data_IF_282648180783
#
_entry.id   IF_282648180783
#
_cell.length_a   1.000
_cell.length_b   1.000
_cell.length_c   1.000
_cell.angle_alpha   90.00
_cell.angle_beta   90.00
_cell.angle_gamma   90.00
#
_symmetry.space_group_name_H-M   'P 1'
#
loop_
_entity.id
_entity.type
_entity.pdbx_description
1 polymer ?
#
# COMPACT_ATOMS: atom_id res chain seq x y z
N UNK A 1 -31.16 31.63 5.01
CA UNK A 1 -30.27 33.18 4.85
C UNK A 1 -29.96 33.66 6.28
N UNK A 2 -29.72 33.04 6.93
CA UNK A 2 -29.19 33.85 8.10
C UNK A 2 -28.36 34.89 8.36
N UNK A 3 -28.32 36.20 8.92
CA UNK A 3 -27.40 37.18 9.01
C UNK A 3 -25.81 37.19 9.02
N UNK A 4 -25.21 37.41 8.17
CA UNK A 4 -23.53 37.06 7.98
C UNK A 4 -23.06 38.48 9.42
N UNK A 5 -22.85 38.12 10.06
CA UNK A 5 -22.06 38.87 10.81
C UNK A 5 -20.83 39.44 10.24
N UNK A 6 -20.34 40.45 10.51
CA UNK A 6 -18.93 41.39 10.18
C UNK A 6 -17.76 40.55 10.19
N UNK A 7 -16.74 40.60 9.41
CA UNK A 7 -15.89 40.42 8.88
C UNK A 7 -14.77 39.74 10.32
N UNK A 8 -14.62 38.79 10.93
CA UNK A 8 -14.17 38.26 12.04
C UNK A 8 -12.84 37.91 11.44
N UNK A 9 -11.83 38.46 11.93
CA UNK A 9 -10.28 38.10 11.49
C UNK A 9 -9.59 36.99 12.94
N UNK A 10 -10.36 37.00 13.82
CA UNK A 10 -9.98 36.18 14.98
C UNK A 10 -10.60 34.71 14.94
N UNK A 11 -9.73 33.89 14.12
CA UNK A 11 -10.10 33.35 13.14
C UNK A 11 -9.71 31.68 14.07
N UNK A 12 -10.43 30.66 14.65
CA UNK A 12 -9.93 29.54 15.53
C UNK A 12 -9.75 28.28 14.61
N UNK A 13 -7.97 28.36 14.47
CA UNK A 13 -7.70 26.52 13.68
C UNK A 13 -7.49 26.07 14.97
N UNK A 14 -7.84 24.66 14.56
CA UNK A 14 -7.62 23.09 15.04
C UNK A 14 -6.86 23.29 16.30
N UNK A 15 -5.61 23.79 15.80
CA UNK A 15 -4.35 23.85 16.39
C UNK A 15 -4.48 24.48 17.59
N UNK A 16 -4.77 25.93 17.53
CA UNK A 16 -5.62 26.79 18.63
C UNK A 16 -6.45 26.24 19.72
N UNK A 17 -7.79 25.73 19.11
CA UNK A 17 -8.57 25.31 19.77
C UNK A 17 -7.94 23.95 20.62
N UNK A 18 -7.50 22.66 20.50
CA UNK A 18 -6.96 22.12 20.68
C UNK A 18 -5.95 22.20 22.25
N UNK A 19 -4.89 23.22 21.57
CA UNK A 19 -3.97 24.44 22.14
C UNK A 19 -4.80 24.68 24.14
N UNK A 20 -5.87 25.72 23.77
CA UNK A 20 -6.69 26.12 24.48
C UNK A 20 -7.58 25.24 25.36
N UNK A 21 -7.85 23.73 24.76
CA UNK A 21 -8.55 22.98 25.64
C UNK A 21 -7.51 22.20 26.21
N UNK A 22 -6.30 21.67 25.90
CA UNK A 22 -5.25 21.02 26.51
C UNK A 22 -4.62 21.95 28.11
N UNK A 23 -5.02 23.13 27.97
CA UNK A 23 -4.92 24.10 28.71
C UNK A 23 -5.57 23.92 30.01
N UNK A 24 -6.88 24.16 29.40
CA UNK A 24 -7.81 23.81 30.35
C UNK A 24 -7.85 22.57 31.47
N UNK A 25 -7.57 21.69 30.36
CA UNK A 25 -6.53 20.57 30.71
C UNK A 25 -5.62 19.83 31.67
N UNK A 26 -4.82 21.07 31.82
CA UNK A 26 -3.43 20.98 32.52
C UNK A 26 -2.88 19.64 32.08
N UNK A 27 -2.96 19.48 30.63
CA UNK A 27 -2.20 18.44 29.59
C UNK A 27 -0.66 18.59 29.50
N UNK A 28 -0.27 17.67 29.37
CA UNK A 28 0.78 17.79 29.12
C UNK A 28 1.38 18.50 27.76
N UNK A 29 0.72 18.64 26.72
CA UNK A 29 1.00 18.61 25.49
C UNK A 29 0.92 17.56 24.34
N UNK A 30 1.48 16.19 25.06
CA UNK A 30 1.32 15.19 23.73
C UNK A 30 0.00 14.84 23.06
N UNK A 31 -0.86 15.07 23.62
CA UNK A 31 -2.37 15.01 23.04
C UNK A 31 -2.49 16.02 21.40
N UNK A 32 -1.88 17.60 22.27
CA UNK A 32 -1.96 18.22 20.55
C UNK A 32 -1.26 17.84 20.07
N UNK A 33 0.15 17.79 20.59
CA UNK A 33 1.07 16.97 19.40
C UNK A 33 0.69 15.71 18.46
N UNK A 34 -0.17 15.13 18.86
CA UNK A 34 -0.74 13.61 18.45
C UNK A 34 -1.99 14.60 17.17
N UNK A 35 -3.18 15.28 17.53
CA UNK A 35 -4.01 15.36 17.17
C UNK A 35 -3.16 16.64 15.75
N UNK A 36 -2.22 17.74 16.27
CA UNK A 36 -1.29 18.28 14.91
C UNK A 36 -0.74 16.93 13.79
N UNK A 37 -0.30 15.62 14.70
CA UNK A 37 0.59 15.12 13.28
C UNK A 37 -0.75 14.44 12.58
N UNK A 38 -1.71 14.03 13.40
CA UNK A 38 -2.97 13.25 12.60
C UNK A 38 -3.60 14.47 11.83
N UNK A 39 -3.82 15.63 11.84
CA UNK A 39 -3.85 16.61 11.00
C UNK A 39 -3.14 16.99 9.67
N UNK A 40 -1.93 16.70 10.31
CA UNK A 40 -0.59 16.81 8.66
C UNK A 40 -1.16 15.04 8.00
N UNK A 41 -1.26 14.17 8.68
CA UNK A 41 -1.87 12.99 7.79
C UNK A 41 -2.77 13.09 6.65
N UNK A 42 -4.29 13.65 7.16
CA UNK A 42 -5.30 14.47 7.13
C UNK A 42 -4.87 15.39 5.61
N UNK A 43 -4.22 15.95 6.05
CA UNK A 43 -3.85 16.82 4.82
C UNK A 43 -3.11 16.49 3.51
N UNK A 44 -2.00 15.91 3.96
CA UNK A 44 -1.40 15.06 2.84
C UNK A 44 -2.66 13.79 2.62
N UNK A 45 -3.62 12.92 2.89
CA UNK A 45 -4.55 12.41 2.07
C UNK A 45 -5.82 13.22 1.54
N UNK A 46 -5.92 14.13 2.09
CA UNK A 46 -6.67 15.36 1.08
C UNK A 46 -6.00 15.72 0.52
N UNK A 47 -4.71 16.24 -0.21
CA UNK A 47 -4.18 16.63 -1.02
C UNK A 47 -3.94 15.28 -2.66
N UNK A 48 -3.44 14.17 -1.77
CA UNK A 48 -3.43 12.88 -2.68
C UNK A 48 -4.73 12.44 -3.37
N UNK A 49 -5.51 12.33 -2.53
CA UNK A 49 -7.15 12.34 -3.27
C UNK A 49 -7.79 12.98 -3.97
N UNK A 50 -7.53 14.83 -3.94
CA UNK A 50 -7.97 15.64 -5.16
C UNK A 50 -7.23 15.30 -5.87
N UNK A 51 -5.77 14.36 -6.28
CA UNK A 51 -5.35 14.71 -7.51
C UNK A 51 -4.70 13.13 -7.93
N UNK A 52 -5.66 12.21 -7.38
CA UNK A 52 -5.46 10.62 -7.37
C UNK A 52 -5.62 10.18 -8.66
N UNK A 53 -6.81 10.62 -9.73
CA UNK A 53 -6.70 10.39 -11.24
C UNK A 53 -5.05 10.57 -12.16
N UNK A 54 -5.02 12.17 -11.66
CA UNK A 54 -3.57 12.54 -12.09
C UNK A 54 -2.30 12.11 -11.94
N UNK A 55 -2.13 11.37 -10.61
CA UNK A 55 -1.03 11.38 -10.14
C UNK A 55 -0.81 9.41 -9.83
N UNK A 56 -1.98 8.87 -11.01
CA UNK A 56 -2.19 7.47 -11.21
C UNK A 56 -2.38 6.46 -9.85
N UNK A 57 -2.72 7.36 -9.25
CA UNK A 57 -3.27 6.46 -7.78
C UNK A 57 -4.74 5.90 -7.49
N UNK A 58 -5.30 5.98 -8.98
CA UNK A 58 -6.50 4.93 -8.86
C UNK A 58 -5.94 3.04 -9.19
N UNK A 59 -6.80 2.32 -8.83
CA UNK A 59 -6.47 0.85 -9.01
C UNK A 59 -6.03 0.22 -7.77
N UNK A 60 -5.66 -1.20 -8.23
CA UNK A 60 -5.61 -2.12 -7.14
C UNK A 60 -3.99 -2.49 -7.24
N UNK A 61 -3.30 -2.34 -5.79
CA UNK A 61 -2.33 -2.09 -5.29
C UNK A 61 -1.59 -3.70 -5.58
N UNK A 62 -3.01 -4.65 -5.96
CA UNK A 62 -1.98 -5.97 -5.82
C UNK A 62 -2.03 -7.31 -4.42
N UNK A 63 -2.93 -6.46 -3.61
CA UNK A 63 -2.57 -7.17 -2.21
C UNK A 63 -4.64 -7.35 -1.74
N UNK A 64 -4.50 -8.16 -0.95
CA UNK A 64 -5.98 -7.96 -0.15
C UNK A 64 -5.73 -7.87 1.37
N UNK A 65 -6.73 -6.62 1.96
CA UNK A 65 -6.63 -6.74 3.62
C UNK A 65 -6.49 -7.83 4.37
N UNK A 66 -6.85 -7.62 5.62
CA UNK A 66 -6.90 -8.99 6.78
C UNK A 66 -8.50 -8.67 6.49
N UNK A 67 -9.54 -8.02 6.24
CA UNK A 67 -11.11 -7.52 6.31
C UNK A 67 -11.58 -8.37 4.76
N UNK A 68 -10.50 -8.89 4.04
CA UNK A 68 -10.75 -9.21 2.75
C UNK A 68 -10.90 -8.44 1.51
N UNK A 69 -11.09 -7.26 1.92
CA UNK A 69 -11.34 -6.16 0.54
C UNK A 69 -10.05 -6.24 -0.10
N UNK A 70 -10.30 -5.76 -1.74
CA UNK A 70 -8.67 -5.15 -2.18
C UNK A 70 -8.11 -3.97 -1.99
N UNK A 71 -7.03 -4.23 -1.46
CA UNK A 71 -5.92 -2.92 -1.55
C UNK A 71 -5.50 -2.36 -2.31
N UNK A 72 -6.31 -0.53 -2.58
CA UNK A 72 -5.69 0.27 -3.29
C UNK A 72 -4.57 1.08 -2.94
N UNK A 73 -3.98 1.77 -4.26
CA UNK A 73 -2.67 2.19 -4.21
C UNK A 73 -3.08 3.40 -2.70
N UNK A 74 -4.51 3.81 -2.92
CA UNK A 74 -4.46 5.11 -1.95
C UNK A 74 -4.65 4.68 -0.54
N UNK A 75 -4.83 3.44 -0.24
CA UNK A 75 -5.16 2.75 1.12
C UNK A 75 -4.07 2.72 1.56
N UNK A 76 -2.58 2.11 0.70
CA UNK A 76 -1.11 1.95 1.39
C UNK A 76 -0.78 3.04 1.33
N UNK A 77 -0.99 4.59 0.80
CA UNK A 77 -0.42 5.33 0.92
C UNK A 77 -1.19 6.09 2.29
N UNK A 78 -2.32 6.02 2.32
CA UNK A 78 -3.02 7.07 3.38
C UNK A 78 -2.81 6.34 4.99
N UNK A 79 -2.36 4.78 5.36
CA UNK A 79 -1.84 4.00 5.91
C UNK A 79 -0.50 4.04 6.07
N UNK A 80 0.22 4.69 5.42
CA UNK A 80 1.89 4.96 5.84
C UNK A 80 2.02 6.07 6.05
N UNK A 81 1.41 6.91 5.75
CA UNK A 81 1.19 8.56 6.04
C UNK A 81 0.67 9.12 7.02
N UNK A 82 -0.66 8.42 8.17
CA UNK A 82 -0.80 8.29 9.35
C UNK A 82 -0.02 7.29 10.45
N UNK A 83 0.51 6.01 9.93
CA UNK A 83 1.58 5.36 10.69
C UNK A 83 2.80 6.00 10.81
N UNK A 84 3.62 7.06 9.81
CA UNK A 84 4.75 7.59 9.81
C UNK A 84 4.34 8.83 10.74
N UNK A 85 3.25 9.52 10.35
CA UNK A 85 2.38 11.02 11.56
C UNK A 85 2.32 10.73 12.88
N UNK A 86 1.95 9.32 12.94
CA UNK A 86 1.87 8.98 14.81
C UNK A 86 3.20 8.21 15.33
N UNK A 87 4.14 7.75 14.25
CA UNK A 87 4.94 7.55 15.43
C UNK A 87 6.21 9.09 15.54
N UNK A 88 6.20 9.46 14.48
CA UNK A 88 7.10 11.09 14.50
C UNK A 88 6.40 11.77 15.60
N UNK A 89 5.17 11.82 16.21
CA UNK A 89 4.69 12.43 17.25
C UNK A 89 4.86 12.19 18.72
N UNK A 90 6.13 11.28 19.16
CA UNK A 90 6.20 11.21 20.12
C UNK A 90 5.55 10.74 21.21
N UNK A 91 3.71 10.51 20.87
CA UNK A 91 2.83 10.79 21.78
C UNK A 91 2.03 8.93 21.60
N UNK A 92 2.06 8.31 20.89
CA UNK A 92 1.92 7.01 20.25
C UNK A 92 3.02 5.95 21.00
N UNK A 93 2.39 4.64 21.40
CA UNK A 93 2.91 3.88 21.90
C UNK A 93 2.47 2.30 21.03
N UNK A 94 0.85 2.37 20.68
CA UNK A 94 0.37 1.06 19.89
C UNK A 94 -0.82 1.93 18.71
N UNK A 95 -0.23 1.32 17.87
CA UNK A 95 -1.34 1.83 16.43
C UNK A 95 -1.87 0.68 16.02
N UNK A 96 -3.21 0.60 15.63
CA UNK A 96 -4.21 -0.39 14.97
C UNK A 96 -4.71 -0.22 13.92
N UNK A 97 -4.11 -0.12 12.69
CA UNK A 97 -5.08 0.04 11.59
C UNK A 97 -5.80 -0.97 10.64
N UNK A 98 -6.68 -1.07 10.00
CA UNK A 98 -7.66 -1.59 9.47
C UNK A 98 -6.35 -2.16 8.56
N UNK A 99 -5.65 -1.80 7.56
CA UNK A 99 -4.66 -1.76 6.84
C UNK A 99 -3.41 -2.73 6.88
N UNK A 100 -3.45 -3.19 8.52
CA UNK A 100 -2.08 -4.04 9.21
C UNK A 100 -3.17 -5.34 10.32
N UNK A 101 -2.37 -6.26 9.72
CA UNK A 101 -3.03 -7.47 10.84
C UNK A 101 -2.48 -7.58 11.79
N UNK A 102 -1.59 -6.90 12.38
CA UNK A 102 -1.03 -6.84 13.97
C UNK A 102 -0.96 -5.30 14.27
N UNK A 103 -1.37 -5.14 15.80
CA UNK A 103 -0.91 -3.98 16.12
C UNK A 103 0.18 -3.73 16.07
N UNK A 104 0.57 -2.32 15.35
CA UNK A 104 2.07 -1.87 15.73
C UNK A 104 2.52 -1.05 16.55
N UNK A 105 3.38 -2.13 17.31
CA UNK A 105 4.49 -1.40 18.20
C UNK A 105 4.88 -0.63 18.38
N UNK A 106 5.24 0.86 18.71
CA UNK A 106 5.90 2.25 18.54
C UNK A 106 7.05 1.62 19.14
N UNK A 107 8.27 2.20 18.68
CA UNK A 107 9.76 2.33 19.12
C UNK A 107 9.86 2.78 20.50
N UNK A 108 10.89 2.69 21.01
CA UNK A 108 10.88 3.03 22.52
C UNK A 108 11.15 4.54 22.60
N UNK A 109 11.99 4.59 21.63
CA UNK A 109 12.80 6.38 21.65
C UNK A 109 11.48 7.28 20.78
N UNK A 110 10.59 6.52 20.54
CA UNK A 110 9.61 7.43 19.73
C UNK A 110 7.96 7.25 20.53
N UNK A 111 7.80 6.32 21.69
CA UNK A 111 6.69 6.09 22.52
C UNK A 111 6.32 7.44 23.37
N UNK A 112 4.78 7.41 23.10
CA UNK A 112 3.88 8.29 24.40
C UNK A 112 3.20 7.07 24.90
N UNK A 113 2.07 7.66 25.76
CA UNK A 113 1.07 7.81 26.16
C UNK A 113 -0.16 6.97 25.82
N UNK A 114 -0.53 7.27 23.88
CA UNK A 114 -1.91 7.11 23.53
C UNK A 114 -1.75 5.86 22.50
N UNK A 115 -2.72 5.42 22.44
CA UNK A 115 -2.76 4.32 21.63
C UNK A 115 -4.25 5.00 20.31
N UNK A 116 -4.32 4.59 19.03
CA UNK A 116 -4.66 5.21 17.85
C UNK A 116 -5.07 3.66 16.99
N UNK A 117 -6.33 3.51 16.95
CA UNK A 117 -7.23 2.58 16.00
C UNK A 117 -7.96 3.60 15.29
N UNK A 118 -7.18 2.87 13.86
CA UNK A 118 -7.99 3.74 12.72
C UNK A 118 -8.27 3.09 11.65
N UNK A 119 -9.31 3.58 10.97
CA UNK A 119 -9.28 3.30 9.11
C UNK A 119 -8.90 4.47 8.72
N UNK A 120 -7.37 4.34 7.49
CA UNK A 120 -6.58 5.46 6.93
C UNK A 120 -7.60 5.78 5.38
N UNK A 121 -8.36 5.10 5.03
CA UNK A 121 -9.02 5.41 3.71
C UNK A 121 -10.20 4.60 4.00
N UNK A 122 -11.47 5.13 4.34
CA UNK A 122 -12.66 4.45 4.44
C UNK A 122 -13.62 4.56 3.06
N UNK A 123 -14.16 3.53 2.48
CA UNK A 123 -15.03 3.86 1.11
C UNK A 123 -13.70 3.52 0.37
N UNK A 124 -13.14 2.93 0.43
CA UNK A 124 -12.03 2.71 -0.71
C UNK A 124 -12.99 1.90 -2.05
N UNK A 125 -13.66 1.54 -2.28
CA UNK A 125 -14.64 1.21 -2.88
C UNK A 125 -14.75 2.31 -4.03
N UNK A 126 -15.31 3.47 -3.54
CA UNK A 126 -15.56 4.85 -3.93
C UNK A 126 -14.72 5.36 -4.64
N UNK A 127 -13.15 5.11 -4.65
CA UNK A 127 -12.41 5.68 -5.12
C UNK A 127 -12.27 5.96 -6.72
N UNK A 128 -12.96 5.16 -7.46
CA UNK A 128 -12.23 5.49 -8.97
C UNK A 128 -13.30 6.30 -9.66
N UNK A 129 -15.10 6.16 -8.47
CA UNK A 129 -16.07 6.52 -9.12
C UNK A 129 -15.76 8.59 -8.43
N UNK A 130 -14.93 8.72 -7.89
CA UNK A 130 -15.17 9.83 -7.42
C UNK A 130 -16.00 10.55 -6.15
N UNK A 131 -16.86 9.29 -5.45
CA UNK A 131 -17.58 9.56 -4.67
C UNK A 131 -16.51 9.87 -3.25
N UNK A 132 -17.54 10.52 -2.17
CA UNK A 132 -16.56 11.03 -0.89
C UNK A 132 -16.18 9.65 0.01
N UNK A 133 -14.82 9.87 0.30
CA UNK A 133 -14.47 8.99 1.45
C UNK A 133 -13.46 9.32 2.36
N UNK A 134 -13.05 8.66 3.44
CA UNK A 134 -13.14 9.27 4.51
C UNK A 134 -11.69 8.81 5.34
N UNK A 135 -11.24 9.13 6.65
CA UNK A 135 -10.25 8.73 7.36
C UNK A 135 -11.15 8.43 8.57
N UNK A 136 -10.84 6.99 9.59
CA UNK A 136 -11.87 7.12 10.99
C UNK A 136 -10.70 7.06 11.68
N UNK A 137 -10.79 7.59 12.82
CA UNK A 137 -9.96 7.08 14.08
C UNK A 137 -10.31 7.73 15.71
N UNK A 138 -10.10 6.67 16.35
CA UNK A 138 -10.18 6.64 17.96
C UNK A 138 -8.96 6.71 18.83
N UNK A 139 -8.56 7.74 19.71
CA UNK A 139 -7.66 7.72 20.35
C UNK A 139 -7.92 7.05 21.78
N UNK A 140 -7.28 5.99 22.69
CA UNK A 140 -7.08 5.90 24.02
C UNK A 140 -5.57 6.29 24.64
N UNK A 141 -5.95 6.10 25.96
CA UNK A 141 -4.64 6.17 26.85
C UNK A 141 -4.36 4.78 27.59
N UNK A 142 -2.95 4.59 27.11
CA UNK A 142 -2.22 3.05 27.34
C UNK A 142 -2.77 3.14 29.53
N UNK A 143 -3.52 1.91 29.92
CA UNK A 143 -3.63 1.71 31.40
C UNK A 143 -2.44 1.07 31.85
N UNK A 144 -2.15 0.05 31.33
CA UNK A 144 -1.09 -0.98 31.66
C UNK A 144 0.24 -0.53 31.96
N UNK A 145 0.80 -0.29 33.21
CA UNK A 145 1.91 -0.38 33.22
C UNK A 145 3.51 -1.10 32.61
N UNK A 146 2.74 -2.23 31.99
CA UNK A 146 3.98 -3.23 31.28
C UNK A 146 4.28 -2.51 30.26
N UNK A 147 4.79 -3.46 29.32
CA UNK A 147 5.50 -2.92 28.07
C UNK A 147 4.17 -2.96 27.00
N UNK A 148 4.13 -1.62 26.20
CA UNK A 148 3.08 -1.93 24.99
C UNK A 148 2.85 -3.48 24.13
N UNK A 149 1.50 -3.57 23.96
CA UNK A 149 1.56 -4.83 23.48
C UNK A 149 -0.28 -4.53 22.65
N UNK A 150 -0.35 -5.28 21.66
CA UNK A 150 -1.95 -5.50 21.05
C UNK A 150 -3.01 -5.48 22.16
N UNK A 151 -2.69 -5.97 23.31
CA UNK A 151 -4.04 -6.70 24.20
C UNK A 151 -4.25 -4.91 24.74
N UNK A 152 -3.42 -4.02 25.02
CA UNK A 152 -3.66 -2.37 25.26
C UNK A 152 -4.73 -1.97 24.58
N UNK A 153 -4.58 -2.31 23.10
CA UNK A 153 -5.87 -1.64 22.35
C UNK A 153 -7.33 -1.88 22.22
N UNK A 154 -7.14 -3.15 23.18
CA UNK A 154 -8.16 -4.56 23.25
C UNK A 154 -9.33 -3.70 24.43
N UNK A 155 -9.70 -2.38 24.63
CA UNK A 155 -9.95 -1.39 25.41
C UNK A 155 -12.07 -1.58 25.27
N UNK A 156 -12.38 -1.19 26.13
CA UNK A 156 -13.79 -1.04 25.71
C UNK A 156 -13.94 0.76 24.90
N UNK A 157 -14.66 0.83 24.09
CA UNK A 157 -14.81 2.13 23.18
C UNK A 157 -15.21 3.43 24.18
N UNK A 158 -15.78 3.12 25.49
CA UNK A 158 -16.18 3.89 26.78
C UNK A 158 -14.96 4.60 27.23
N UNK A 159 -13.61 4.10 27.28
CA UNK A 159 -12.68 4.56 27.36
C UNK A 159 -11.72 5.53 26.39
N UNK A 160 -12.60 5.76 25.56
CA UNK A 160 -11.97 6.46 24.16
C UNK A 160 -12.07 7.89 24.63
N UNK A 161 -10.86 8.67 24.82
CA UNK A 161 -10.34 10.29 25.16
C UNK A 161 -10.82 10.81 24.10
N UNK A 162 -10.44 10.72 22.64
CA UNK A 162 -11.01 11.43 21.52
C UNK A 162 -11.15 10.29 20.47
N UNK A 163 -12.37 10.82 19.66
CA UNK A 163 -12.42 10.00 18.22
C UNK A 163 -12.87 10.84 17.37
N UNK A 164 -12.91 10.52 16.17
CA UNK A 164 -13.21 11.58 14.87
C UNK A 164 -13.30 11.06 13.63
N UNK A 165 -13.35 11.80 12.28
CA UNK A 165 -12.97 11.34 11.59
C UNK A 165 -12.79 12.47 10.22
N UNK A 166 -12.06 12.49 9.48
CA UNK A 166 -11.91 12.94 8.21
C UNK A 166 -12.91 12.73 6.62
N UNK A 167 -13.49 13.63 6.35
CA UNK A 167 -14.72 13.67 5.33
C UNK A 167 -13.90 14.66 4.25
N UNK A 168 -13.49 13.67 2.86
CA UNK A 168 -12.81 14.15 2.13
C UNK A 168 -14.13 14.09 0.70
N UNK A 169 -15.14 15.19 1.57
CA UNK A 169 -16.02 15.47 -0.16
C UNK A 169 -15.73 16.45 -0.76
N UNK A 170 -16.92 17.28 -0.91
CA UNK A 170 -16.93 18.44 -2.17
C UNK A 170 -15.84 19.62 -1.38
N UNK A 171 -15.61 20.21 0.04
CA UNK A 171 -14.99 20.37 0.77
C UNK A 171 -14.39 19.12 2.04
N UNK A 172 -13.18 19.08 2.32
CA UNK A 172 -12.46 18.16 3.61
C UNK A 172 -12.60 19.11 4.92
N UNK A 173 -13.56 17.77 5.71
CA UNK A 173 -13.96 18.43 7.49
C UNK A 173 -13.00 17.26 7.97
N UNK A 174 -12.48 17.65 8.83
CA UNK A 174 -12.12 16.76 10.29
C UNK A 174 -13.14 17.25 11.19
N UNK A 175 -14.06 15.97 11.84
CA UNK A 175 -14.91 16.15 12.81
C UNK A 175 -14.00 15.49 14.21
N UNK A 176 -14.32 16.13 15.06
CA UNK A 176 -13.48 15.77 15.83
C UNK A 176 -14.40 15.88 17.69
N UNK A 177 -14.48 14.61 18.55
CA UNK A 177 -14.93 14.18 19.71
C UNK A 177 -14.12 14.33 20.82
N UNK A 178 -14.55 15.05 21.71
CA UNK A 178 -14.22 15.03 22.69
C UNK A 178 -14.80 15.10 24.07
N UNK A 179 -14.23 14.98 25.63
CA UNK A 179 -15.31 14.79 26.67
C UNK A 179 -15.77 16.46 26.60
N UNK A 180 -15.55 17.52 25.48
CA UNK A 180 -16.06 18.69 25.47
C UNK A 180 -17.23 19.10 24.52
N UNK A 181 -17.45 17.85 23.94
CA UNK A 181 -18.40 17.71 22.57
C UNK A 181 -18.06 17.43 21.74
N UNK A 182 -18.64 17.81 20.66
CA UNK A 182 -18.23 17.43 18.85
C UNK A 182 -17.84 18.77 18.20
N UNK A 183 -16.98 18.76 17.36
CA UNK A 183 -16.89 20.16 16.91
C UNK A 183 -16.36 19.85 15.19
N UNK A 184 -16.48 20.53 14.23
CA UNK A 184 -16.25 20.58 12.95
C UNK A 184 -15.47 21.55 12.49
N UNK A 185 -14.26 20.86 11.89
CA UNK A 185 -13.46 21.77 11.54
C UNK A 185 -12.72 21.80 9.69
N UNK A 186 -13.05 22.81 8.65
CA UNK A 186 -12.81 22.68 7.30
C UNK A 186 -11.33 22.99 7.13
N UNK A 187 -10.78 22.46 6.19
CA UNK A 187 -9.40 22.82 5.91
C UNK A 187 -9.69 24.14 4.32
N UNK A 188 -8.79 24.85 5.05
CA UNK A 188 -9.03 26.07 3.77
C UNK A 188 -7.50 25.64 3.62
N UNK A 189 -8.14 25.38 1.95
CA UNK A 189 -6.32 24.61 1.33
C UNK A 189 -5.51 25.39 1.02
N UNK A 190 -5.84 26.45 0.64
CA UNK A 190 -5.21 28.02 0.54
C UNK A 190 -3.97 28.30 1.58
N UNK A 191 -4.05 28.00 2.95
CA UNK A 191 -3.47 27.97 3.54
C UNK A 191 -3.01 26.93 4.84
N UNK A 192 -3.48 25.68 4.01
CA UNK A 192 -3.35 24.62 5.00
C UNK A 192 -3.81 24.49 6.48
N UNK A 193 -4.57 25.19 6.87
CA UNK A 193 -5.40 25.41 8.13
C UNK A 193 -6.49 24.71 8.66
N UNK A 194 -7.42 23.81 9.68
CA UNK A 194 -8.07 23.21 9.75
C UNK A 194 -9.20 24.66 10.70
N UNK A 195 -10.09 25.09 10.23
CA UNK A 195 -10.64 26.06 10.85
C UNK A 195 -12.32 25.41 11.51
N UNK A 196 -12.15 26.19 12.90
CA UNK A 196 -13.45 25.88 13.42
C UNK A 196 -14.88 26.63 12.49
N UNK A 197 -15.76 25.66 12.00
CA UNK A 197 -17.28 26.14 11.13
C UNK A 197 -18.28 25.66 12.12
N UNK A 198 -18.21 24.27 12.77
CA UNK A 198 -19.32 24.54 13.58
C UNK A 198 -18.84 23.95 15.08
N UNK A 199 -19.39 24.66 16.14
CA UNK A 199 -18.83 23.74 17.31
C UNK A 199 -20.16 23.64 18.08
N UNK A 200 -19.78 22.52 18.86
CA UNK A 200 -20.83 21.61 19.40
C UNK A 200 -21.85 21.12 19.03
N UNK A 201 -21.15 20.54 17.92
CA UNK A 201 -22.77 19.97 17.29
C UNK A 201 -23.37 18.76 17.99
N UNK A 202 -24.72 19.07 17.80
CA UNK A 202 -25.69 18.00 18.34
C UNK A 202 -26.76 17.96 17.04
N UNK A 203 -26.81 16.35 17.01
CA UNK A 203 -27.66 15.76 15.87
C UNK A 203 -29.56 16.06 16.43
N UNK A 204 -30.49 16.13 15.42
CA UNK A 204 -31.45 16.51 15.78
C UNK A 204 -32.07 15.02 16.27
N UNK A 205 -33.18 15.55 17.57
CA UNK A 205 -33.42 14.47 17.60
C UNK A 205 -34.49 13.11 16.81
N UNK A 206 -34.91 13.42 16.10
CA UNK A 206 -35.86 13.07 15.03
C UNK A 206 -35.22 13.70 13.37
N UNK A 207 -34.81 13.12 12.20
CA UNK A 207 -34.57 12.87 11.21
C UNK A 207 -35.80 12.57 10.60
N UNK A 208 -35.32 12.41 8.96
CA UNK A 208 -36.58 11.73 7.34
C UNK A 208 -35.69 11.01 6.38
N UNK A 209 -34.37 10.58 7.34
CA UNK A 209 -33.48 10.07 6.25
C UNK A 209 -33.20 8.84 6.38
N UNK A 210 -33.02 7.75 6.13
CA UNK A 210 -32.43 6.45 6.22
C UNK A 210 -31.63 5.99 5.38
N UNK A 211 -30.51 4.95 6.02
CA UNK A 211 -29.14 4.69 5.09
C UNK A 211 -29.07 3.48 5.51
N UNK A 212 -28.56 2.43 4.57
CA UNK A 212 -28.19 1.11 4.35
C UNK A 212 -28.12 0.87 2.86
N UNK A 213 -27.19 -0.45 2.85
CA UNK A 213 -27.25 -1.19 1.39
C UNK A 213 -28.70 -1.90 1.27
N UNK A 214 -29.89 -1.47 0.25
CA UNK A 214 -31.08 -2.56 -0.10
C UNK A 214 -30.72 -3.31 -0.49
N UNK A 215 -29.58 -3.95 -1.48
CA UNK A 215 -29.18 -4.66 -2.35
C UNK A 215 -29.27 -5.88 -1.39
N UNK A 216 -29.18 -5.71 0.16
CA UNK A 216 -28.97 -6.59 0.82
C UNK A 216 -30.92 -7.23 1.72
N UNK A 217 -31.49 -6.53 0.78
CA UNK A 217 -33.02 -6.94 1.49
C UNK A 217 -33.46 -8.36 1.68
N UNK A 218 -32.73 -8.95 0.85
CA UNK A 218 -33.13 -10.40 1.37
C UNK A 218 -32.36 -11.74 2.32
N UNK A 219 -31.91 -10.45 2.97
CA UNK A 219 -30.87 -10.99 4.08
C UNK A 219 -31.33 -10.68 5.26
N UNK A 220 -31.99 -9.56 5.49
CA UNK A 220 -32.38 -8.68 6.26
C UNK A 220 -33.08 -9.96 7.38
N UNK A 221 -32.56 -9.13 8.67
CA UNK A 221 -33.62 -9.80 9.76
C UNK A 221 -34.96 -9.31 9.98
N UNK A 222 -36.15 -9.79 9.97
CA UNK A 222 -37.46 -9.36 10.50
C UNK A 222 -37.61 -7.88 10.68
N UNK A 223 -36.84 -7.39 12.04
CA UNK A 223 -37.11 -5.97 12.25
C UNK A 223 -36.31 -5.08 11.84
N UNK A 224 -35.18 -5.16 11.08
CA UNK A 224 -34.70 -4.25 9.95
C UNK A 224 -35.86 -4.33 8.51
N UNK A 225 -36.02 -5.52 8.44
CA UNK A 225 -37.43 -5.42 7.01
C UNK A 225 -38.13 -4.84 7.47
N UNK A 226 -39.39 -4.75 8.70
CA UNK A 226 -40.06 -4.24 9.30
C UNK A 226 -39.74 -3.21 9.07
N UNK A 227 -38.86 -2.37 9.79
CA UNK A 227 -38.61 -0.93 9.92
C UNK A 227 -38.41 -0.22 8.49
N UNK A 228 -37.82 -1.01 8.15
CA UNK A 228 -37.73 0.16 6.49
C UNK A 228 -38.96 -0.26 5.48
N UNK A 229 -40.07 -1.28 5.84
CA UNK A 229 -40.92 -1.01 5.20
C UNK A 229 -41.86 0.12 5.58
N UNK A 230 -41.53 0.28 7.35
CA UNK A 230 -42.83 1.58 8.12
C UNK A 230 -41.99 2.47 7.41
N UNK A 231 -40.96 3.27 6.54
CA UNK A 231 -40.17 3.50 6.59
C UNK A 231 -40.70 4.28 5.32
N UNK A 232 -40.59 3.60 4.46
CA UNK A 232 -41.25 3.52 3.28
C UNK A 232 -43.09 3.66 2.86
N UNK A 233 -43.61 3.12 3.77
CA UNK A 233 -45.12 3.12 3.49
C UNK A 233 -45.46 3.69 5.16
N UNK A 234 -45.60 4.88 5.35
CA UNK A 234 -45.75 5.21 7.24
C UNK A 234 -47.21 5.12 6.99
N UNK A 235 -47.83 4.56 8.27
CA UNK A 235 -49.31 4.39 8.33
C UNK A 235 -50.10 5.20 9.39
N UNK A 236 -49.02 6.42 9.77
CA UNK A 236 -49.29 7.38 10.39
C UNK A 236 -49.72 8.66 9.98
N UNK A 237 -49.50 8.60 8.75
CA UNK A 237 -49.85 9.63 7.95
C UNK A 237 -48.70 10.67 7.86
N UNK A 238 -47.65 10.10 8.80
CA UNK A 238 -45.84 10.98 7.88
C UNK A 238 -45.45 10.92 6.75
N UNK A 239 -45.07 11.76 6.47
CA UNK A 239 -43.59 11.47 5.14
C UNK A 239 -43.12 10.15 4.90
N UNK A 240 -43.10 9.66 4.00
CA UNK A 240 -42.05 8.61 3.58
C UNK A 240 -40.63 8.92 4.47
N UNK A 241 -39.24 8.12 4.42
CA UNK A 241 -38.46 8.73 4.44
C UNK A 241 -37.02 8.74 3.47
N UNK A 242 -36.41 9.56 3.11
CA UNK A 242 -35.65 9.43 2.08
C UNK A 242 -34.13 8.33 2.09
N UNK A 243 -34.68 7.20 1.29
CA UNK A 243 -33.30 6.76 1.04
C UNK A 243 -32.12 7.37 0.23
N UNK A 244 -31.00 6.99 1.09
CA UNK A 244 -29.34 7.74 0.79
C UNK A 244 -28.58 7.18 1.62
N UNK A 245 -28.01 6.35 0.79
CA UNK A 245 -26.92 5.37 0.82
C UNK A 245 -25.98 5.54 -0.47
N UNK A 246 -24.60 6.03 0.56
CA UNK A 246 -23.21 6.34 -0.30
C UNK A 246 -22.19 5.11 -0.50
N UNK A 247 -22.45 4.02 0.95
CA UNK A 247 -21.42 3.27 1.09
C UNK A 247 -20.19 3.73 0.91
N UNK A 248 -20.03 4.70 1.62
CA UNK A 248 -18.71 5.05 2.70
C UNK A 248 -19.43 5.44 3.98
N UNK A 249 -18.89 5.01 5.13
CA UNK A 249 -18.85 4.93 6.52
C UNK A 249 -18.97 6.38 6.74
N UNK A 250 -18.50 6.75 7.00
CA UNK A 250 -18.05 8.49 6.93
C UNK A 250 -18.70 9.19 6.47
N UNK A 251 -18.75 8.90 5.26
CA UNK A 251 -19.99 9.72 4.58
C UNK A 251 -21.74 9.71 4.52
N UNK A 252 -21.87 8.89 5.26
CA UNK A 252 -23.52 8.53 5.30
C UNK A 252 -23.31 8.57 7.19
N UNK A 253 -22.04 8.18 7.76
CA UNK A 253 -22.30 9.01 8.70
C UNK A 253 -22.82 10.55 8.91
N UNK A 254 -21.20 11.13 8.49
CA UNK A 254 -21.77 12.65 8.59
C UNK A 254 -22.84 13.65 7.71
N UNK A 255 -23.41 12.70 6.66
CA UNK A 255 -24.09 13.39 6.52
C UNK A 255 -25.93 12.57 7.55
N UNK A 256 -25.68 11.92 7.69
CA UNK A 256 -26.40 11.45 9.59
C UNK A 256 -26.56 12.65 10.53
N UNK A 257 -24.88 12.61 11.09
CA UNK A 257 -25.03 14.19 11.85
C UNK A 257 -25.26 15.33 11.62
N UNK A 258 -25.22 15.45 10.35
CA UNK A 258 -26.05 16.95 10.03
C UNK A 258 -27.37 16.92 9.58
N UNK A 259 -28.03 16.49 9.04
CA UNK A 259 -29.67 16.61 8.86
C UNK A 259 -30.45 15.35 9.52
N UNK A 260 -29.77 14.82 10.32
CA UNK A 260 -30.45 13.66 11.38
C UNK A 260 -30.57 12.41 10.39
N UNK A 261 -31.43 11.61 11.05
CA UNK A 261 -31.72 10.25 10.46
C UNK A 261 -31.51 9.18 11.10
N UNK A 262 -31.11 8.14 10.21
CA UNK A 262 -30.51 6.71 10.95
C UNK A 262 -29.79 6.30 9.98
N UNK A 263 -28.52 5.73 10.53
CA UNK A 263 -26.93 4.72 9.53
C UNK A 263 -27.16 3.65 9.93
N UNK A 264 -27.76 2.50 9.11
CA UNK A 264 -27.57 0.79 9.49
C UNK A 264 -27.05 0.18 9.04
N UNK A 265 -26.16 -0.81 9.42
CA UNK A 265 -25.46 -1.58 9.12
C UNK A 265 -25.54 -2.50 10.10
N UNK A 266 -26.64 -3.61 9.97
CA UNK A 266 -26.75 -4.58 10.30
C UNK A 266 -26.36 -6.12 10.25
N UNK A 267 -26.14 -7.16 10.97
CA UNK A 267 -26.26 -8.36 11.01
C UNK A 267 -27.12 -8.76 10.03
N UNK A 268 -26.67 -9.80 8.95
CA UNK A 268 -28.26 -10.19 7.95
C UNK A 268 -27.58 -11.61 8.16
N UNK A 269 -28.53 -13.03 7.14
CA UNK A 269 -27.78 -14.18 7.32
C UNK A 269 -27.04 -14.72 6.76
N UNK A 270 -26.10 -14.22 5.67
CA UNK A 270 -24.86 -14.10 5.25
C UNK A 270 -23.89 -13.91 6.20
N UNK A 271 -23.87 -12.84 7.50
CA UNK A 271 -22.96 -12.55 7.96
C UNK A 271 -23.49 -11.81 9.29
N UNK A 272 -23.76 -13.30 10.47
CA UNK A 272 -24.42 -13.23 11.73
C UNK A 272 -23.86 -12.71 12.51
N UNK A 273 -21.92 -12.31 11.92
CA UNK A 273 -21.58 -11.62 13.33
C UNK A 273 -20.68 -9.97 12.33
N UNK A 274 -20.87 -9.56 11.22
CA UNK A 274 -20.56 -9.06 10.28
C UNK A 274 -20.05 -9.87 9.11
N UNK A 275 -19.03 -8.92 8.38
CA UNK A 275 -18.01 -9.68 7.55
C UNK A 275 -17.06 -10.02 7.98
N UNK A 276 -16.92 -10.91 8.53
CA UNK A 276 -15.34 -11.68 8.65
C UNK A 276 -14.49 -12.37 7.76
N UNK A 277 -13.50 -12.23 7.42
CA UNK A 277 -12.66 -13.20 6.79
C UNK A 277 -12.31 -14.01 7.13
N UNK A 278 -12.61 -15.76 6.72
CA UNK A 278 -12.92 -16.68 6.99
C UNK A 278 -11.32 -17.52 6.62
N UNK A 279 -10.46 -17.09 6.08
CA UNK A 279 -9.07 -18.07 5.60
C UNK A 279 -7.76 -17.30 5.85
N UNK A 280 -6.84 -17.85 6.58
CA UNK A 280 -5.67 -17.35 7.14
C UNK A 280 -4.92 -17.65 6.08
N UNK A 281 -3.60 -16.57 5.98
CA UNK A 281 -2.56 -16.47 3.97
C UNK A 281 -1.62 -17.65 5.11
N UNK A 282 -1.26 -18.55 3.87
CA UNK A 282 -0.16 -20.34 4.19
C UNK A 282 0.61 -19.73 3.52
N UNK A 283 1.69 -20.46 3.62
CA UNK A 283 2.87 -20.57 3.47
C UNK A 283 2.98 -21.08 1.99
N UNK A 284 2.06 -21.47 1.11
CA UNK A 284 1.56 -22.41 0.36
C UNK A 284 1.24 -21.13 -0.48
N UNK A 285 0.51 -20.11 -0.46
CA UNK A 285 -0.05 -18.84 -1.12
C UNK A 285 0.85 -18.10 -1.49
N UNK A 286 1.91 -18.13 -1.18
CA UNK A 286 3.69 -17.86 -1.73
C UNK A 286 4.50 -18.50 -2.39
N UNK A 287 4.20 -19.68 -2.85
CA UNK A 287 4.68 -21.13 -3.31
C UNK A 287 3.89 -21.24 -4.33
N UNK A 288 3.84 -19.75 -5.87
CA UNK A 288 3.35 -19.63 -6.31
C UNK A 288 4.71 -19.36 -7.97
N UNK A 289 4.16 -20.17 -8.96
CA UNK A 289 5.48 -19.85 -9.68
C UNK A 289 5.10 -18.15 -10.42
N UNK A 290 6.33 -17.88 -11.08
CA UNK A 290 7.48 -17.07 -11.24
C UNK A 290 5.80 -15.86 -12.32
N UNK A 291 5.24 -17.00 -13.27
CA UNK A 291 4.07 -16.72 -14.28
C UNK A 291 3.36 -15.72 -13.76
N UNK A 292 3.22 -16.14 -12.37
CA UNK A 292 1.58 -15.28 -11.20
C UNK A 292 2.65 -14.56 -10.75
N UNK A 293 3.66 -13.42 -11.36
CA UNK A 293 3.88 -12.17 -10.45
C UNK A 293 3.20 -11.03 -11.66
N UNK A 294 2.53 -10.30 -10.59
CA UNK A 294 2.14 -8.82 -11.30
C UNK A 294 2.28 -8.02 -11.45
N UNK A 295 3.82 -7.80 -10.84
CA UNK A 295 4.44 -6.73 -10.79
C UNK A 295 6.03 -6.97 -10.33
N UNK A 296 7.03 -6.53 -10.71
CA UNK A 296 8.77 -6.78 -10.09
C UNK A 296 9.14 -5.64 -10.41
N UNK A 297 10.18 -5.41 -9.45
CA UNK A 297 11.45 -4.26 -9.54
C UNK A 297 12.39 -4.48 -8.85
N UNK A 298 13.34 -3.56 -9.06
CA UNK A 298 14.47 -3.53 -8.47
C UNK A 298 15.12 -1.63 -7.92
N UNK A 299 15.59 -1.66 -7.05
CA UNK A 299 16.14 -0.34 -6.61
C UNK A 299 17.96 -0.48 -6.76
N UNK A 300 18.28 0.18 -7.68
CA UNK A 300 19.69 0.45 -7.86
C UNK A 300 20.22 1.63 -7.25
N UNK A 301 21.02 1.53 -6.16
CA UNK A 301 21.99 2.53 -5.66
C UNK A 301 23.39 2.57 -6.29
N UNK A 302 23.62 3.96 -7.14
CA UNK A 302 24.95 3.99 -7.93
C UNK A 302 25.04 5.75 -7.95
N UNK A 303 25.77 6.19 -8.39
CA UNK A 303 25.50 7.37 -9.09
C UNK A 303 24.62 8.18 -9.35
N UNK A 304 23.51 7.58 -9.34
CA UNK A 304 21.83 7.99 -8.80
C UNK A 304 21.19 7.45 -8.27
N UNK A 305 20.39 7.12 -7.61
CA UNK A 305 19.11 6.17 -7.51
C UNK A 305 18.03 6.14 -8.14
N UNK A 306 17.93 4.47 -8.67
CA UNK A 306 17.16 4.16 -9.93
C UNK A 306 16.32 3.14 -9.31
N UNK A 307 14.87 2.79 -9.58
CA UNK A 307 13.93 2.18 -9.06
C UNK A 307 13.54 1.97 -10.79
N UNK A 308 14.11 0.56 -11.29
CA UNK A 308 13.56 -0.34 -12.55
C UNK A 308 11.66 -0.83 -12.02
N UNK A 309 11.23 -0.75 -12.77
CA UNK A 309 10.10 -1.60 -12.74
C UNK A 309 8.97 -2.07 -13.99
N UNK A 310 8.27 -3.17 -13.78
CA UNK A 310 7.78 -3.66 -14.21
C UNK A 310 6.40 -3.89 -14.01
N UNK A 311 5.09 -3.65 -14.63
CA UNK A 311 3.21 -4.21 -14.30
C UNK A 311 2.78 -5.30 -15.00
N UNK A 312 4.29 -5.81 -15.76
CA UNK A 312 3.79 -6.66 -16.73
C UNK A 312 3.37 -6.11 -18.37
N UNK A 313 3.46 -4.95 -18.28
CA UNK A 313 3.27 -4.30 -19.65
C UNK A 313 4.62 -3.52 -20.34
N UNK A 314 5.44 -4.66 -19.99
CA UNK A 314 7.45 -3.54 -20.72
C UNK A 314 7.46 -2.92 -19.02
N UNK A 315 8.76 -2.46 -19.20
CA UNK A 315 10.13 -2.18 -18.36
C UNK A 315 9.96 -0.88 -18.56
N UNK A 316 10.18 0.09 -17.15
CA UNK A 316 10.22 1.74 -17.01
C UNK A 316 10.74 1.57 -15.95
N UNK A 317 11.93 2.90 -16.23
CA UNK A 317 12.79 3.44 -15.26
C UNK A 317 12.53 4.83 -14.72
N UNK A 318 12.81 4.41 -13.42
CA UNK A 318 12.39 5.96 -12.91
C UNK A 318 14.00 6.67 -11.10
N UNK A 319 13.99 7.57 -12.15
CA UNK A 319 15.07 7.84 -11.50
C UNK A 319 14.68 8.93 -10.07
N UNK A 320 15.15 8.72 -8.56
CA UNK A 320 15.10 9.35 -7.91
C UNK A 320 15.49 11.12 -8.35
N UNK A 321 15.16 12.27 -8.15
CA UNK A 321 15.22 13.36 -7.85
C UNK A 321 15.25 14.08 -6.33
N UNK A 322 16.65 13.93 -6.05
CA UNK A 322 16.52 14.13 -4.24
C UNK A 322 15.70 15.66 -4.33
N UNK A 323 16.12 17.09 -4.59
CA UNK A 323 15.62 17.93 -4.91
C UNK A 323 14.19 18.17 -4.77
N UNK A 324 13.18 17.08 -5.30
CA UNK A 324 11.70 16.88 -5.62
C UNK A 324 11.40 16.14 -4.81
N UNK A 325 12.43 15.18 -4.09
CA UNK A 325 12.49 13.91 -3.31
C UNK A 325 11.11 12.88 -3.61
N UNK A 326 10.99 12.68 -5.22
CA UNK A 326 10.39 11.89 -5.97
C UNK A 326 11.06 11.14 -6.98
N UNK A 327 10.73 9.67 -6.99
CA UNK A 327 10.79 9.24 -8.37
C UNK A 327 10.19 9.40 -9.83
N UNK A 328 11.32 10.14 -10.68
CA UNK A 328 10.89 10.60 -12.02
C UNK A 328 11.11 9.75 -13.05
N UNK A 329 10.22 9.03 -14.06
CA UNK A 329 10.42 8.69 -15.49
C UNK A 329 11.45 9.30 -15.93
N UNK A 330 12.51 8.21 -15.87
CA UNK A 330 13.77 8.35 -16.51
C UNK A 330 13.23 7.88 -18.41
N UNK A 331 13.16 6.11 -18.06
CA UNK A 331 13.24 5.39 -19.26
C UNK A 331 11.85 4.89 -19.90
N UNK A 332 11.04 4.52 -20.29
CA UNK A 332 9.64 4.27 -20.72
C UNK A 332 9.97 3.19 -21.46
N UNK A 333 9.50 1.59 -21.09
CA UNK A 333 9.38 0.75 -22.35
C UNK A 333 10.60 0.38 -22.76
N UNK A 334 11.93 0.30 -21.73
CA UNK A 334 13.12 -0.09 -22.01
C UNK A 334 13.34 -1.67 -22.40
N UNK A 335 13.87 -1.80 -23.58
CA UNK A 335 14.28 -3.08 -24.20
C UNK A 335 15.52 -3.92 -23.97
N UNK A 336 15.86 -4.73 -24.37
CA UNK A 336 17.06 -5.43 -23.94
C UNK A 336 17.56 -5.81 -25.80
N UNK A 337 18.35 -5.13 -26.57
CA UNK A 337 19.30 -5.79 -27.26
C UNK A 337 19.59 -6.87 -27.34
N UNK A 338 19.08 -7.72 -28.71
CA UNK A 338 18.90 -8.97 -29.41
C UNK A 338 20.55 -9.44 -28.91
N UNK A 339 21.27 -8.95 -28.97
CA UNK A 339 22.86 -9.13 -28.72
C UNK A 339 23.40 -8.39 -27.92
N UNK A 340 24.48 -8.86 -27.07
CA UNK A 340 25.59 -7.83 -26.37
C UNK A 340 27.10 -7.76 -26.88
N UNK A 341 27.73 -7.40 -26.15
CA UNK A 341 29.05 -6.98 -26.50
C UNK A 341 30.36 -7.96 -24.77
N UNK A 342 29.31 -8.16 -23.97
CA UNK A 342 29.45 -8.58 -22.64
C UNK A 342 28.79 -9.34 -22.00
N UNK A 343 29.96 -10.46 -21.27
CA UNK A 343 29.39 -11.58 -19.93
C UNK A 343 29.16 -10.98 -18.87
N UNK A 344 28.73 -11.15 -18.02
CA UNK A 344 28.97 -10.95 -16.70
C UNK A 344 28.67 -12.11 -15.86
N UNK A 345 29.66 -12.81 -14.92
CA UNK A 345 30.22 -13.76 -14.09
C UNK A 345 31.39 -13.56 -13.59
N UNK A 346 31.26 -14.80 -11.82
CA UNK A 346 32.44 -14.72 -10.95
C UNK A 346 33.63 -15.56 -11.72
N UNK A 347 34.33 -15.33 -12.60
CA UNK A 347 35.26 -16.00 -13.24
C UNK A 347 36.50 -17.06 -11.81
N UNK A 348 36.08 -16.17 -10.83
CA UNK A 348 37.20 -17.05 -9.56
C UNK A 348 36.47 -18.42 -9.10
N UNK A 349 34.92 -19.02 -10.02
CA UNK A 349 34.68 -20.28 -9.90
C UNK A 349 34.67 -20.99 -11.02
N UNK A 350 36.40 -20.38 -11.96
CA UNK A 350 36.00 -20.84 -13.50
C UNK A 350 36.95 -22.70 -13.07
N UNK A 351 37.22 -23.08 -12.30
CA UNK A 351 37.55 -24.44 -11.71
C UNK A 351 36.77 -25.57 -11.28
N UNK A 352 35.30 -24.90 -11.45
CA UNK A 352 33.95 -25.54 -10.65
C UNK A 352 32.73 -25.10 -12.10
N UNK A 353 33.45 -25.01 -13.01
CA UNK A 353 32.42 -25.08 -14.02
C UNK A 353 32.10 -25.95 -14.97
N UNK A 354 30.76 -26.09 -15.42
CA UNK A 354 30.41 -27.25 -16.06
C UNK A 354 31.42 -27.15 -17.89
N UNK A 355 31.29 -28.14 -18.33
CA UNK A 355 31.72 -27.94 -19.75
C UNK A 355 30.52 -27.12 -20.76
N UNK A 356 29.76 -26.70 -20.25
CA UNK A 356 29.07 -26.48 -21.55
C UNK A 356 29.32 -24.88 -21.07
N UNK A 357 29.20 -24.50 -19.92
CA UNK A 357 29.82 -22.80 -19.33
C UNK A 357 31.25 -22.60 -19.95
N UNK A 358 32.20 -23.69 -19.56
CA UNK A 358 33.39 -23.55 -20.11
C UNK A 358 33.61 -23.35 -21.55
N UNK A 359 32.54 -24.06 -22.48
CA UNK A 359 32.81 -23.57 -23.74
C UNK A 359 31.86 -22.80 -24.43
N UNK A 360 31.06 -21.93 -23.28
CA UNK A 360 30.70 -20.75 -23.59
C UNK A 360 31.22 -19.48 -23.78
N UNK A 361 31.92 -19.47 -22.67
CA UNK A 361 33.36 -18.42 -22.26
C UNK A 361 34.01 -18.68 -23.05
N UNK A 362 34.72 -19.62 -23.09
CA UNK A 362 35.93 -20.02 -24.37
C UNK A 362 35.41 -19.35 -26.38
N UNK A 363 33.97 -19.50 -26.52
CA UNK A 363 33.90 -18.96 -27.25
C UNK A 363 34.00 -17.13 -27.56
N UNK A 364 33.53 -16.76 -26.62
CA UNK A 364 33.30 -15.35 -25.93
C UNK A 364 34.66 -15.11 -25.90
N UNK A 365 35.54 -15.50 -25.37
CA UNK A 365 36.70 -14.57 -25.39
C UNK A 365 37.36 -15.17 -26.16
N UNK A 366 37.65 -15.83 -27.08
CA UNK A 366 38.25 -16.14 -28.33
C UNK A 366 37.33 -16.69 -29.58
N UNK A 367 36.74 -16.05 -29.82
CA UNK A 367 36.29 -16.07 -31.43
C UNK A 367 36.66 -16.23 -32.33
N UNK A 368 36.57 -17.86 -33.12
CA UNK A 368 36.98 -18.11 -34.30
C UNK A 368 36.40 -17.60 -35.73
N UNK A 369 35.11 -16.97 -35.42
CA UNK A 369 34.47 -16.44 -36.30
C UNK A 369 34.80 -14.90 -36.51
N UNK A 370 35.92 -14.28 -36.51
CA UNK A 370 36.20 -12.92 -36.26
C UNK A 370 35.98 -12.15 -36.02
N UNK A 371 34.88 -12.39 -35.19
CA UNK A 371 33.87 -11.31 -34.00
C UNK A 371 34.96 -11.02 -33.04
N UNK A 372 34.90 -9.52 -32.62
CA UNK A 372 35.41 -9.27 -31.34
C UNK A 372 35.43 -9.94 -29.98
N UNK A 373 36.03 -10.18 -29.30
CA UNK A 373 36.01 -10.54 -27.81
C UNK A 373 35.11 -10.27 -26.73
N UNK A 374 34.28 -10.96 -26.18
CA UNK A 374 33.52 -9.80 -25.44
C UNK A 374 34.41 -9.34 -24.41
N UNK A 375 33.38 -7.87 -23.72
CA UNK A 375 33.99 -7.26 -22.45
C UNK A 375 33.72 -8.36 -21.29
N UNK A 376 34.43 -8.92 -20.34
CA UNK A 376 34.03 -9.10 -19.07
C UNK A 376 33.78 -7.77 -18.24
N UNK A 377 32.16 -8.49 -17.36
CA UNK A 377 32.35 -7.07 -16.23
C UNK A 377 31.40 -8.07 -15.55
N UNK A 378 31.49 -7.73 -14.06
CA UNK A 378 31.32 -8.00 -13.13
C UNK A 378 31.30 -7.47 -11.66
N UNK A 379 30.09 -6.61 -10.94
CA UNK A 379 30.81 -5.85 -9.90
C UNK A 379 30.39 -7.00 -8.87
N UNK A 380 29.97 -8.40 -8.76
CA UNK A 380 29.37 -9.02 -7.63
C UNK A 380 28.00 -8.24 -6.84
N UNK A 381 27.35 -7.38 -7.46
CA UNK A 381 26.34 -7.01 -6.95
C UNK A 381 25.21 -7.34 -8.25
N UNK A 382 24.23 -8.73 -8.17
CA UNK A 382 23.24 -8.82 -9.01
C UNK A 382 22.32 -7.79 -9.64
N UNK A 383 22.04 -6.96 -8.81
CA UNK A 383 21.34 -5.67 -9.31
C UNK A 383 21.61 -4.99 -10.16
N UNK A 384 23.41 -4.75 -10.06
CA UNK A 384 24.25 -3.82 -11.01
C UNK A 384 24.27 -4.72 -12.12
N UNK A 385 24.61 -5.47 -11.85
CA UNK A 385 25.04 -6.53 -13.26
C UNK A 385 23.79 -7.14 -13.98
N UNK A 386 22.54 -7.13 -13.40
CA UNK A 386 21.43 -7.46 -14.57
C UNK A 386 21.38 -6.11 -15.11
N UNK A 387 21.37 -4.64 -14.13
CA UNK A 387 20.87 -3.53 -14.78
C UNK A 387 21.13 -3.25 -15.85
N UNK A 388 23.11 -3.39 -15.75
CA UNK A 388 23.99 -3.38 -17.02
C UNK A 388 23.69 -3.86 -17.92
N UNK A 389 22.77 -5.48 -17.71
CA UNK A 389 22.60 -6.65 -18.79
C UNK A 389 21.69 -5.87 -19.49
N UNK A 390 20.33 -5.61 -18.64
CA UNK A 390 19.29 -4.52 -19.30
C UNK A 390 19.47 -3.76 -20.49
N UNK A 391 20.65 -3.04 -20.03
CA UNK A 391 20.62 -1.06 -20.45
C UNK A 391 21.72 -1.49 -21.83
N UNK A 392 22.90 -2.56 -21.82
CA UNK A 392 23.92 -2.69 -22.66
C UNK A 392 23.43 -3.90 -23.58
N UNK A 393 22.90 -4.78 -23.01
CA UNK A 393 22.82 -6.16 -23.53
C UNK A 393 24.32 -7.00 -22.93
N UNK A 394 23.79 -8.00 -23.43
CA UNK A 394 24.75 -9.42 -23.63
C UNK A 394 24.62 -10.36 -22.36
N UNK A 395 25.06 -11.10 -21.29
CA UNK A 395 24.32 -12.29 -20.23
C UNK A 395 24.87 -12.04 -19.17
N UNK A 396 24.51 -12.00 -17.99
CA UNK A 396 24.64 -12.41 -16.86
C UNK A 396 24.38 -13.81 -16.54
N UNK A 397 24.92 -14.33 -15.70
CA UNK A 397 25.06 -16.35 -15.64
C UNK A 397 25.79 -15.63 -13.81
N UNK A 398 24.55 -17.21 -13.35
CA UNK A 398 25.05 -17.24 -11.98
C UNK A 398 24.52 -18.90 -12.10
N UNK A 399 25.55 -20.08 -12.91
CA UNK A 399 24.93 -21.36 -12.69
C UNK A 399 25.08 -22.40 -11.27
N UNK A 400 24.58 -23.25 -11.42
CA UNK A 400 24.33 -24.38 -10.86
C UNK A 400 26.74 -24.09 -10.73
N UNK A 401 27.19 -24.91 -9.86
CA UNK A 401 28.44 -25.44 -9.65
C UNK A 401 28.81 -26.44 -8.50
N UNK A 402 29.82 -27.27 -8.57
CA UNK A 402 30.13 -28.21 -7.78
C UNK A 402 29.79 -28.03 -6.00
N UNK A 403 30.04 -26.70 -5.54
CA UNK A 403 30.37 -26.47 -4.49
C UNK A 403 28.24 -25.87 -3.91
N UNK A 404 27.60 -25.76 -4.92
CA UNK A 404 26.33 -25.30 -4.90
C UNK A 404 25.40 -25.46 -6.45
N UNK A 405 24.92 -26.82 -6.40
CA UNK A 405 24.98 -27.34 -6.88
C UNK A 405 23.17 -26.74 -7.99
N UNK A 406 22.45 -26.73 -7.25
CA UNK A 406 21.31 -25.49 -7.26
C UNK A 406 21.99 -23.95 -7.16
N UNK A 407 22.68 -23.79 -7.90
CA UNK A 407 23.02 -22.20 -7.54
C UNK A 407 23.09 -21.52 -6.38
N UNK A 408 22.89 -20.07 -6.29
CA UNK A 408 22.89 -19.24 -4.85
C UNK A 408 21.99 -18.22 -4.68
N UNK A 409 21.48 -18.04 -5.87
CA UNK A 409 20.28 -16.92 -5.73
C UNK A 409 18.77 -17.47 -5.35
N UNK A 410 18.21 -17.24 -5.22
CA UNK A 410 16.86 -17.86 -4.69
C UNK A 410 15.92 -16.84 -5.70
N UNK A 411 14.89 -18.19 -5.57
CA UNK A 411 13.69 -18.18 -6.68
C UNK A 411 12.89 -16.84 -6.28
N UNK A 412 12.29 -17.15 -5.15
CA UNK A 412 11.39 -16.26 -4.72
C UNK A 412 11.33 -14.32 -4.82
N UNK A 413 12.33 -13.90 -4.56
CA UNK A 413 12.84 -13.07 -4.44
C UNK A 413 14.44 -12.13 -5.23
N UNK A 414 15.02 -13.29 -5.84
CA UNK A 414 16.14 -13.26 -6.62
C UNK A 414 15.69 -13.29 -7.91
N UNK A 415 15.70 -14.55 -8.24
CA UNK A 415 15.91 -14.81 -9.57
C UNK A 415 14.10 -14.24 -10.66
N UNK A 416 13.02 -14.61 -10.13
CA UNK A 416 11.76 -14.23 -10.29
C UNK A 416 11.92 -12.98 -10.77
N UNK A 417 12.11 -11.89 -9.78
CA UNK A 417 12.22 -10.61 -10.00
C UNK A 417 12.66 -10.39 -10.79
N UNK A 418 14.19 -10.66 -11.47
CA UNK A 418 14.89 -10.08 -12.53
C UNK A 418 14.39 -10.96 -13.67
N UNK A 419 14.01 -12.34 -13.64
CA UNK A 419 13.72 -12.58 -15.06
C UNK A 419 12.09 -12.40 -15.22
N UNK A 420 11.39 -11.58 -14.36
CA UNK A 420 10.02 -11.13 -15.01
C UNK A 420 10.70 -9.71 -15.65
N UNK A 421 11.31 -8.73 -14.98
CA UNK A 421 11.95 -7.63 -15.82
C UNK A 421 12.38 -8.12 -17.22
N UNK A 422 13.44 -8.78 -16.58
CA UNK A 422 14.46 -9.00 -18.25
C UNK A 422 13.14 -9.65 -19.39
N UNK A 423 12.27 -10.81 -19.20
CA UNK A 423 10.79 -10.95 -20.44
C UNK A 423 10.64 -10.00 -20.41
N UNK A 424 9.90 -8.98 -20.11
CA UNK A 424 9.47 -8.03 -19.91
C UNK A 424 9.80 -6.55 -20.83
N UNK A 425 11.16 -6.61 -21.18
CA UNK A 425 12.12 -5.87 -21.85
C UNK A 425 12.82 -7.17 -23.11
N UNK A 426 11.95 -7.83 -23.33
CA UNK A 426 12.03 -8.65 -24.67
C UNK A 426 13.38 -9.12 -24.61
N UNK A 427 14.18 -10.04 -23.11
CA UNK A 427 15.32 -10.76 -23.31
C UNK A 427 14.77 -11.80 -22.97
N UNK A 428 15.83 -13.34 -22.11
CA UNK A 428 15.50 -14.18 -22.02
C UNK A 428 16.17 -14.32 -20.57
N UNK A 429 15.48 -15.75 -19.72
CA UNK A 429 15.70 -15.84 -18.28
C UNK A 429 15.83 -17.57 -18.63
N UNK A 430 17.14 -18.38 -17.90
CA UNK A 430 16.73 -19.81 -17.93
C UNK A 430 17.70 -20.36 -16.55
N UNK A 431 17.54 -21.10 -16.02
CA UNK A 431 18.26 -22.31 -15.21
C UNK A 431 19.26 -22.37 -16.17
N UNK A 432 18.69 -22.67 -16.97
CA UNK A 432 19.89 -23.76 -18.03
C UNK A 432 18.82 -25.22 -18.60
N UNK A 433 17.93 -25.56 -18.04
CA UNK A 433 17.30 -26.73 -18.41
C UNK A 433 15.36 -25.85 -18.70
N UNK A 434 14.94 -25.38 -17.68
CA UNK A 434 13.95 -24.50 -18.15
C UNK A 434 13.76 -22.71 -17.92
N UNK A 435 12.73 -22.08 -18.61
CA UNK A 435 12.61 -20.38 -18.18
C UNK A 435 12.80 -20.67 -16.57
N UNK A 436 13.07 -19.04 -16.02
CA UNK A 436 13.14 -19.32 -14.42
C UNK A 436 11.69 -19.04 -14.00
N UNK A 437 10.83 -18.16 -14.95
CA UNK A 437 8.94 -17.86 -14.37
C UNK A 437 8.49 -19.06 -14.18
N UNK A 438 8.94 -20.31 -14.88
CA UNK A 438 7.49 -20.85 -14.81
C UNK A 438 8.33 -21.95 -13.88
N UNK A 439 9.16 -22.54 -13.25
CA UNK A 439 9.51 -23.20 -11.72
C UNK A 439 9.20 -23.19 -10.97
N UNK A 440 8.01 -23.70 -10.35
CA UNK A 440 7.59 -24.08 -9.33
C UNK A 440 8.36 -24.04 -7.78
N UNK A 441 7.93 -23.27 -7.42
CA UNK A 441 8.46 -23.02 -5.68
C UNK A 441 8.25 -24.62 -5.04
N UNK A 442 8.88 -25.09 -4.49
CA UNK A 442 8.78 -26.33 -3.35
C UNK A 442 8.96 -25.45 -1.68
N UNK A 443 9.66 -24.60 -1.48
CA UNK A 443 10.08 -23.94 -0.45
C UNK A 443 10.16 -22.24 -0.54
N UNK A 444 10.44 -21.32 0.53
CA UNK A 444 10.21 -19.66 -0.10
C UNK A 444 12.04 -19.16 -0.25
N UNK A 445 12.89 -20.31 0.25
CA UNK A 445 14.23 -20.11 0.14
C UNK A 445 14.90 -20.64 -1.03
N UNK A 446 13.97 -21.80 -1.42
CA UNK A 446 14.39 -22.51 -2.76
C UNK A 446 15.85 -21.67 -3.60
N UNK A 447 16.92 -22.20 -3.97
CA UNK A 447 17.45 -21.52 -4.84
C UNK A 447 17.75 -22.99 -6.26
N UNK A 448 17.98 -21.49 -7.37
CA UNK A 448 18.02 -21.89 -8.66
C UNK A 448 19.23 -20.90 -9.08
N UNK A 449 20.08 -22.04 -10.04
CA UNK A 449 20.67 -21.42 -11.59
C UNK A 449 19.89 -19.83 -12.04
N UNK A 450 20.65 -18.85 -12.49
CA UNK A 450 20.11 -18.04 -12.83
C UNK A 450 20.75 -17.49 -14.15
N UNK A 451 20.97 -17.73 -15.48
CA UNK A 451 20.72 -16.68 -16.52
C UNK A 451 20.41 -16.19 -17.19
N UNK A 452 20.39 -14.76 -17.45
CA UNK A 452 19.79 -14.20 -18.23
C UNK A 452 20.29 -12.43 -18.86
N UNK A 453 19.96 -12.27 -19.89
CA UNK A 453 20.24 -11.48 -20.69
C UNK A 453 19.38 -11.01 -21.84
N UNK A 454 20.51 -11.08 -23.07
CA UNK A 454 20.04 -11.09 -25.00
C UNK A 454 19.61 -12.01 -25.41
N UNK A 455 18.19 -12.26 -25.64
CA UNK A 455 18.08 -13.76 -26.18
C UNK A 455 18.94 -14.15 -27.09
N UNK A 456 19.57 -13.58 -27.99
CA UNK A 456 20.83 -14.49 -28.58
C UNK A 456 22.03 -15.02 -28.10
N UNK A 457 22.58 -14.01 -26.88
CA UNK A 457 23.09 -14.95 -26.20
C UNK A 457 23.09 -15.75 -25.30
N UNK A 458 21.52 -16.10 -24.62
CA UNK A 458 21.18 -16.80 -23.79
C UNK A 458 21.04 -18.40 -24.58
N UNK A 459 20.35 -18.34 -25.82
CA UNK A 459 20.21 -19.13 -27.06
C UNK A 459 21.91 -19.59 -26.92
N UNK A 460 22.67 -18.92 -27.67
CA UNK A 460 24.09 -19.75 -27.81
C UNK A 460 24.43 -20.54 -26.49
N UNK A 461 24.28 -19.86 -25.29
CA UNK A 461 24.51 -20.39 -24.49
C UNK A 461 23.52 -21.86 -24.11
N UNK A 462 22.36 -22.20 -24.62
CA UNK A 462 21.65 -22.92 -24.03
C UNK A 462 21.82 -23.94 -25.42
N UNK A 463 21.98 -23.44 -26.25
CA UNK A 463 23.21 -24.70 -27.34
C UNK A 463 24.33 -25.60 -26.72
N UNK A 464 24.74 -24.46 -26.16
CA UNK A 464 26.09 -25.46 -25.42
C UNK A 464 25.72 -26.54 -24.77
N UNK A 465 24.70 -25.73 -23.82
CA UNK A 465 24.07 -27.29 -22.60
C UNK A 465 23.41 -28.07 -23.13
N UNK A 466 22.58 -27.78 -24.26
CA UNK A 466 22.26 -29.08 -24.98
C UNK A 466 22.92 -29.85 -25.59
N UNK A 467 24.15 -29.61 -25.75
CA UNK A 467 25.47 -30.08 -26.29
C UNK A 467 26.09 -31.07 -26.05
N UNK A 468 26.27 -30.80 -24.81
CA UNK A 468 27.00 -31.34 -23.64
C UNK A 468 25.93 -32.55 -22.63
N UNK A 469 24.47 -31.95 -22.76
CA UNK A 469 23.12 -33.14 -22.09
C UNK A 469 23.44 -34.26 -23.32
N UNK A 470 22.97 -34.41 -24.59
CA UNK A 470 23.53 -35.25 -25.65
C UNK A 470 24.54 -36.37 -25.73
N UNK A 471 25.84 -35.56 -24.82
CA UNK A 471 26.96 -36.61 -24.76
C UNK A 471 27.44 -37.26 -23.30
N UNK A 472 26.20 -37.11 -22.50
CA UNK A 472 26.35 -37.44 -21.01
C UNK A 472 25.53 -38.61 -20.85
#
# INVERSE_FOLDING_TARGET
>A
MTDRAPFDTNVLTLTRFVMEEGRRARGTGEFTQLLNSLCTAVKAISSAVRKAGIASLYGIAGSTNVTGDQVKKLDILSNDLVINMLKSSFSTCVIVSEENKNAIIVEPDKRGKYIVCMDPLDGSSNIDCLVSIGTIFSIYRKTSTDEPSEKDALQSGRNIVAAGYAVYGSATMLVLATASGVNCFMLDPAIGEFILVDKDVKIKKKGNIYSLNEGYAKYFDPAVTEYIKKKKFPEDGTSPYSARYIGSMVADVHRTLVYGGIFLYPANSKSPKGKATEDEPSETDALQPGRNIVAAGYALYGSATLVALSTGQGVDCFMLDPALGEFILVDKDVKIKKKGKTYSLNEGYAKYFDPAMTEYLQKKKFPEDGSSPYGARYVGSMVADVHRTLMYGGIFMYPANQKSPKGKLRLLYECNPMAFIMEQAGGMATTGTEPVLDVKPESLHQRVPLILGSPDDVQEYLACVQKHQKSS
#
